data_IF_432532495848
#
_entry.id   IF_432532495848
#
_cell.length_a   1.000
_cell.length_b   1.000
_cell.length_c   1.000
_cell.angle_alpha   90.00
_cell.angle_beta   90.00
_cell.angle_gamma   90.00
#
_symmetry.space_group_name_H-M   'P 1'
#
loop_
_entity.id
_entity.type
_entity.pdbx_description
1 polymer ?
#
# COMPACT_ATOMS: atom_id res chain seq x y z
N UNK A 1 6.60 -1.83 24.87
CA UNK A 1 5.59 -1.73 25.22
C UNK A 1 5.20 -1.47 26.39
N UNK A 2 5.60 -2.04 27.44
CA UNK A 2 4.98 -1.50 28.44
C UNK A 2 5.16 -0.44 29.23
N UNK A 3 5.62 0.73 28.40
CA UNK A 3 5.96 2.31 29.24
C UNK A 3 4.83 2.67 28.22
N UNK A 4 4.14 2.21 26.89
CA UNK A 4 3.84 3.16 25.89
C UNK A 4 1.94 2.32 26.29
N UNK A 5 1.53 2.10 26.99
CA UNK A 5 0.11 2.00 26.90
C UNK A 5 -1.31 2.60 26.84
N UNK A 6 -1.42 3.58 26.37
CA UNK A 6 -2.32 4.71 25.72
C UNK A 6 -2.69 3.81 24.80
N UNK A 7 -3.56 3.82 24.48
CA UNK A 7 -4.96 3.70 23.24
C UNK A 7 -4.89 4.03 21.83
N UNK A 8 -5.00 3.54 20.87
CA UNK A 8 -5.56 4.40 19.36
C UNK A 8 -6.53 5.49 19.69
N UNK A 9 -7.50 5.37 20.48
CA UNK A 9 -8.68 5.95 20.88
C UNK A 9 -8.41 6.73 21.80
N UNK A 10 -7.82 7.63 21.85
CA UNK A 10 -7.76 8.97 22.84
C UNK A 10 -7.99 10.25 22.63
N UNK A 11 -7.56 10.87 23.65
CA UNK A 11 -7.87 12.50 22.85
C UNK A 11 -7.73 13.12 21.56
N UNK A 12 -8.35 13.33 20.69
CA UNK A 12 -8.15 13.72 18.95
C UNK A 12 -6.62 14.53 18.82
N UNK A 13 -6.59 15.16 19.17
CA UNK A 13 -4.75 15.80 19.61
C UNK A 13 -3.93 14.42 19.39
N UNK A 14 -4.06 13.52 20.06
CA UNK A 14 -2.87 13.35 20.43
C UNK A 14 -2.34 13.27 21.82
N UNK A 15 -2.72 14.14 22.08
CA UNK A 15 -1.94 14.53 23.68
C UNK A 15 -1.58 13.67 24.54
N UNK A 16 -2.05 12.36 24.67
CA UNK A 16 -1.69 11.22 25.43
C UNK A 16 -0.65 10.71 24.84
N UNK A 17 -0.69 10.60 23.55
CA UNK A 17 0.84 9.41 22.93
C UNK A 17 1.87 11.13 23.41
N UNK A 18 1.90 11.40 22.82
CA UNK A 18 2.59 12.87 23.41
C UNK A 18 3.51 13.10 24.48
N UNK A 19 2.44 13.20 25.22
CA UNK A 19 2.85 13.06 27.46
C UNK A 19 3.55 11.93 27.19
N UNK A 20 2.87 10.95 27.38
CA UNK A 20 3.74 9.74 27.45
C UNK A 20 5.10 9.43 26.53
N UNK A 21 5.18 9.54 25.68
CA UNK A 21 6.53 10.04 25.15
C UNK A 21 7.54 10.26 25.85
N UNK A 22 6.93 12.01 25.92
CA UNK A 22 7.91 12.78 26.86
C UNK A 22 8.27 12.54 28.35
N UNK A 23 7.12 11.51 28.94
CA UNK A 23 7.63 11.25 30.04
C UNK A 23 8.66 9.79 30.32
N UNK A 24 8.68 9.29 29.01
CA UNK A 24 9.48 8.10 29.16
C UNK A 24 10.79 8.66 28.91
N UNK A 25 10.99 10.10 27.69
CA UNK A 25 12.15 10.77 27.35
C UNK A 25 12.98 11.38 29.18
N UNK A 26 11.89 11.83 29.19
CA UNK A 26 12.57 12.73 30.86
C UNK A 26 12.71 11.52 31.86
N UNK A 27 12.09 10.38 32.04
CA UNK A 27 12.65 9.33 32.91
C UNK A 27 13.96 8.85 32.50
N UNK A 28 14.31 8.47 31.21
CA UNK A 28 15.16 7.93 30.70
C UNK A 28 16.58 8.92 30.89
N UNK A 29 16.46 10.30 30.92
CA UNK A 29 17.03 11.18 30.82
C UNK A 29 17.52 11.58 31.90
N UNK A 30 16.59 11.58 33.06
CA UNK A 30 16.46 11.62 34.74
C UNK A 30 17.83 10.78 34.92
N UNK A 31 17.69 9.56 34.34
CA UNK A 31 18.44 8.14 34.94
C UNK A 31 20.03 8.04 34.52
N UNK A 32 20.09 8.88 33.20
CA UNK A 32 21.65 8.54 32.49
C UNK A 32 22.21 9.88 33.29
N UNK A 33 21.54 11.39 33.21
CA UNK A 33 22.27 12.92 33.78
C UNK A 33 22.48 12.83 35.08
N UNK A 34 21.58 11.79 35.96
CA UNK A 34 21.18 12.01 37.10
C UNK A 34 20.72 13.88 37.64
N UNK A 35 20.20 14.55 36.63
CA UNK A 35 19.34 15.87 36.39
C UNK A 35 17.81 16.37 36.56
N UNK A 36 17.24 16.46 37.27
CA UNK A 36 15.94 16.94 37.18
C UNK A 36 15.63 17.33 35.97
N UNK A 37 14.91 16.26 35.54
CA UNK A 37 14.46 16.25 33.83
C UNK A 37 13.05 16.31 33.82
N UNK A 38 11.89 17.49 33.48
CA UNK A 38 10.83 17.80 33.45
C UNK A 38 10.47 17.32 32.12
N UNK A 39 9.38 15.99 31.74
CA UNK A 39 8.65 16.01 30.67
C UNK A 39 8.08 17.27 30.12
N UNK A 40 7.88 18.26 30.40
CA UNK A 40 6.72 19.99 29.97
C UNK A 40 7.84 20.48 29.82
N UNK A 41 8.36 21.07 30.67
CA UNK A 41 9.83 22.08 30.71
C UNK A 41 10.55 22.15 29.73
N UNK A 42 11.20 20.79 29.61
CA UNK A 42 12.60 20.27 28.99
C UNK A 42 12.20 19.69 27.78
N UNK A 43 11.68 18.65 28.00
CA UNK A 43 11.32 17.24 26.47
C UNK A 43 10.21 17.89 25.89
N UNK A 44 9.31 18.41 26.29
CA UNK A 44 7.92 19.39 25.51
C UNK A 44 8.26 20.73 24.75
N UNK A 45 9.63 21.34 25.03
CA UNK A 45 9.80 22.61 25.06
C UNK A 45 9.82 23.07 24.28
N UNK A 46 8.84 24.42 23.75
CA UNK A 46 8.38 24.89 22.53
C UNK A 46 7.78 24.18 21.31
N UNK A 47 7.02 22.79 22.23
CA UNK A 47 6.34 21.99 21.62
C UNK A 47 4.88 22.42 22.09
N UNK A 48 3.81 22.19 20.79
CA UNK A 48 2.73 21.25 21.40
C UNK A 48 1.78 20.23 21.06
N UNK A 49 1.52 19.54 21.21
CA UNK A 49 0.72 18.10 20.39
C UNK A 49 0.05 18.12 19.04
N UNK A 50 -0.44 19.58 19.02
CA UNK A 50 -1.31 19.60 17.68
C UNK A 50 -0.09 20.46 17.02
N UNK A 51 1.27 20.53 17.12
CA UNK A 51 2.31 20.87 15.74
C UNK A 51 3.00 19.08 15.66
N UNK A 52 3.28 18.48 16.61
CA UNK A 52 4.06 17.05 16.93
C UNK A 52 3.23 15.90 16.59
N UNK A 53 2.17 15.84 16.72
CA UNK A 53 1.31 14.47 16.37
C UNK A 53 0.95 14.79 14.65
N UNK A 54 0.81 15.75 14.32
CA UNK A 54 0.68 15.91 12.91
C UNK A 54 1.87 15.86 11.78
N UNK A 55 3.04 16.66 12.65
CA UNK A 55 4.66 16.27 11.61
C UNK A 55 4.95 14.79 11.71
N UNK A 56 4.68 14.01 13.46
CA UNK A 56 5.08 12.46 12.88
C UNK A 56 4.30 11.74 12.33
N UNK A 57 3.15 11.53 11.90
CA UNK A 57 2.62 11.07 10.97
C UNK A 57 3.31 11.25 10.02
N UNK A 58 3.49 13.03 9.04
CA UNK A 58 4.48 12.73 8.31
C UNK A 58 5.16 11.94 8.04
N UNK A 59 6.37 12.50 9.03
CA UNK A 59 7.63 11.60 9.08
C UNK A 59 7.75 10.40 9.14
N UNK A 60 6.82 9.53 10.01
CA UNK A 60 6.67 8.37 9.79
C UNK A 60 6.32 7.77 8.69
N UNK A 61 5.06 8.32 7.68
CA UNK A 61 4.76 7.81 6.78
C UNK A 61 5.64 7.95 5.90
N UNK A 62 6.45 9.40 5.34
CA UNK A 62 7.61 8.95 4.97
C UNK A 62 8.80 8.18 4.78
N UNK A 63 9.06 7.82 6.24
CA UNK A 63 9.67 7.23 6.38
C UNK A 63 10.09 5.29 5.79
N UNK A 64 8.59 5.18 5.96
CA UNK A 64 7.67 3.90 5.80
C UNK A 64 7.76 3.99 4.43
N UNK A 65 7.30 4.91 4.08
CA UNK A 65 7.04 4.82 2.22
C UNK A 65 8.69 4.54 1.65
N UNK A 66 9.42 5.06 1.98
CA UNK A 66 10.45 5.15 1.37
C UNK A 66 11.28 4.03 1.50
N UNK A 67 11.63 3.76 2.80
CA UNK A 67 12.12 2.56 2.85
C UNK A 67 11.68 1.02 3.56
N UNK A 68 10.39 1.23 3.24
CA UNK A 68 9.84 -0.25 2.93
C UNK A 68 8.82 -0.07 2.17
N UNK A 69 8.04 0.45 2.02
CA UNK A 69 6.40 0.27 0.95
C UNK A 69 6.96 0.49 -0.49
N UNK A 70 8.02 1.55 -0.98
CA UNK A 70 8.59 1.70 -2.30
C UNK A 70 9.42 0.49 -2.65
N UNK A 71 10.54 0.03 -1.83
CA UNK A 71 11.24 -1.15 -2.31
C UNK A 71 10.26 -2.45 -2.22
N UNK A 72 9.41 -2.83 -1.40
CA UNK A 72 8.47 -4.10 -1.79
C UNK A 72 7.56 -4.05 -2.66
N UNK A 73 7.02 -2.96 -3.33
CA UNK A 73 6.71 -2.48 -4.84
C UNK A 73 7.66 -2.82 -6.06
N UNK A 74 8.38 -2.15 -6.07
CA UNK A 74 9.97 -1.91 -7.05
C UNK A 74 9.85 -3.95 -6.92
N UNK A 75 10.14 -4.34 -5.69
CA UNK A 75 10.69 -5.74 -5.77
C UNK A 75 9.28 -6.73 -6.58
N UNK A 76 8.08 -6.46 -6.73
CA UNK A 76 7.01 -7.06 -6.65
C UNK A 76 7.24 -6.92 -8.36
N UNK A 77 7.06 -5.65 -8.93
CA UNK A 77 7.24 -5.21 -10.01
C UNK A 77 8.44 -5.78 -10.78
N UNK A 78 9.66 -5.88 -10.32
CA UNK A 78 11.11 -6.76 -10.86
C UNK A 78 10.68 -8.52 -10.88
N UNK A 79 10.09 -8.75 -10.11
CA UNK A 79 9.60 -10.33 -10.36
C UNK A 79 8.73 -10.76 -11.06
N UNK A 80 7.45 -9.73 -11.56
CA UNK A 80 6.36 -9.67 -12.40
C UNK A 80 7.14 -9.72 -13.77
N UNK A 81 8.35 -8.91 -13.77
CA UNK A 81 9.41 -8.55 -15.50
C UNK A 81 9.68 -9.37 -15.38
N UNK A 82 10.26 -10.21 -14.64
CA UNK A 82 11.09 -11.73 -14.65
C UNK A 82 10.20 -12.95 -15.00
N UNK A 83 9.04 -13.04 -14.44
CA UNK A 83 8.07 -14.03 -14.98
C UNK A 83 8.09 -14.17 -16.01
N UNK A 84 7.53 -12.54 -16.43
CA UNK A 84 7.05 -12.02 -18.04
C UNK A 84 7.58 -12.68 -18.78
N UNK A 85 9.40 -12.31 -18.79
CA UNK A 85 10.62 -12.73 -19.64
C UNK A 85 10.46 -14.45 -19.94
N UNK A 86 10.49 -15.16 -18.71
CA UNK A 86 10.18 -16.48 -19.05
C UNK A 86 9.08 -16.55 -19.63
N UNK A 87 8.01 -16.48 -19.46
CA UNK A 87 6.60 -17.05 -19.75
C UNK A 87 6.72 -16.36 -21.48
N UNK A 88 7.42 -15.31 -22.32
CA UNK A 88 7.27 -14.90 -23.66
C UNK A 88 6.47 -15.78 -24.79
N UNK A 89 6.69 -17.06 -25.02
CA UNK A 89 6.64 -18.23 -25.53
C UNK A 89 5.45 -18.89 -25.45
N UNK A 90 4.67 -18.39 -24.20
CA UNK A 90 3.64 -19.19 -23.38
C UNK A 90 2.24 -18.32 -24.05
N UNK A 91 1.62 -19.27 -25.13
CA UNK A 91 0.29 -18.75 -25.57
C UNK A 91 -0.97 -18.84 -24.63
N UNK A 92 -2.11 -18.24 -24.79
CA UNK A 92 -3.22 -18.96 -23.60
C UNK A 92 -4.68 -18.08 -24.65
N UNK A 93 -5.38 -18.65 -24.69
CA UNK A 93 -6.87 -17.81 -24.48
C UNK A 93 -7.18 -16.54 -23.84
N UNK A 94 -7.39 -15.48 -24.35
CA UNK A 94 -7.34 -14.00 -23.66
C UNK A 94 -8.95 -14.55 -22.98
N UNK A 95 -9.11 -13.27 -22.14
CA UNK A 95 -10.78 -13.39 -21.70
C UNK A 95 -11.33 -11.85 -20.91
N UNK A 96 -12.42 -11.93 -21.54
CA UNK A 96 -13.56 -10.22 -21.56
C UNK A 96 -14.84 -10.83 -20.95
N UNK A 97 -15.24 -10.24 -20.09
CA UNK A 97 -16.52 -10.72 -19.23
C UNK A 97 -16.83 -12.41 -18.57
N UNK A 98 -15.07 -12.82 -18.06
CA UNK A 98 -14.57 -14.73 -18.13
C UNK A 98 -15.00 -15.23 -19.47
N UNK A 99 -15.61 -14.67 -20.60
CA UNK A 99 -15.58 -15.50 -21.53
C UNK A 99 -14.51 -15.47 -22.18
N UNK A 100 -14.49 -16.70 -23.61
CA UNK A 100 -13.25 -16.88 -24.29
C UNK A 100 -13.25 -15.66 -25.62
N UNK A 101 -12.09 -15.50 -25.63
CA UNK A 101 -11.53 -14.07 -26.18
C UNK A 101 -10.21 -14.26 -27.47
N UNK A 102 -10.14 -13.47 -27.84
CA UNK A 102 -8.31 -13.64 -28.78
C UNK A 102 -6.95 -14.27 -28.40
N UNK A 103 -6.37 -14.62 -28.70
CA UNK A 103 -5.34 -15.24 -27.88
C UNK A 103 -3.85 -14.04 -27.55
N UNK A 104 -3.86 -14.34 -26.87
CA UNK A 104 -2.41 -13.89 -25.85
C UNK A 104 -1.62 -14.21 -25.47
N UNK A 105 -0.42 -13.99 -25.63
CA UNK A 105 0.64 -14.00 -24.53
C UNK A 105 0.74 -14.09 -22.92
N UNK A 106 0.98 -14.98 -22.02
CA UNK A 106 0.60 -14.82 -20.55
C UNK A 106 1.50 -13.88 -20.47
N UNK A 107 2.67 -13.60 -20.55
CA UNK A 107 3.80 -12.66 -20.86
C UNK A 107 3.16 -10.93 -20.94
N UNK A 108 2.00 -10.83 -22.07
CA UNK A 108 1.76 -9.63 -22.05
C UNK A 108 0.58 -9.35 -21.00
N UNK A 109 -0.49 -10.09 -20.32
CA UNK A 109 -0.93 -10.07 -18.56
C UNK A 109 0.22 -9.50 -17.52
N UNK A 110 0.94 -10.44 -17.69
CA UNK A 110 2.07 -10.48 -16.17
C UNK A 110 2.36 -8.93 -16.47
N UNK A 111 3.17 -8.46 -17.95
CA UNK A 111 3.70 -7.29 -17.89
C UNK A 111 2.28 -5.82 -17.64
N UNK A 112 1.00 -6.32 -18.17
CA UNK A 112 0.24 -5.26 -17.86
C UNK A 112 0.01 -4.99 -16.50
N UNK A 113 0.18 -5.83 -15.43
CA UNK A 113 0.24 -5.95 -13.65
C UNK A 113 1.55 -5.53 -13.17
N UNK A 114 2.65 -5.38 -13.96
CA UNK A 114 4.31 -4.82 -13.55
C UNK A 114 3.31 -3.33 -14.12
N UNK A 115 3.52 -2.65 -14.89
CA UNK A 115 2.77 -1.35 -15.08
C UNK A 115 1.95 -1.14 -14.05
N UNK A 116 1.12 -1.69 -14.09
CA UNK A 116 -0.01 -1.03 -13.02
C UNK A 116 0.89 -0.67 -11.58
N UNK A 117 1.70 -1.63 -11.01
CA UNK A 117 2.41 -1.08 -9.65
C UNK A 117 4.01 -0.31 -9.97
N UNK A 118 4.57 -0.27 -11.22
CA UNK A 118 5.22 1.02 -11.46
C UNK A 118 4.73 1.80 -11.58
N UNK A 119 3.14 2.75 -12.17
CA UNK A 119 2.83 3.57 -12.22
C UNK A 119 1.88 3.99 -10.66
N UNK A 120 1.92 3.02 -9.49
CA UNK A 120 1.55 3.38 -8.59
C UNK A 120 2.51 3.88 -7.33
N UNK A 121 3.99 3.52 -7.94
CA UNK A 121 5.25 3.26 -7.55
C UNK A 121 5.56 5.22 -7.71
N UNK A 122 5.25 5.40 -9.36
CA UNK A 122 5.64 6.79 -9.06
C UNK A 122 4.63 7.72 -8.20
N UNK A 123 3.46 7.74 -8.55
CA UNK A 123 2.55 8.31 -8.15
C UNK A 123 3.24 8.26 -6.39
N UNK A 124 3.18 7.09 -5.35
CA UNK A 124 3.51 7.60 -4.52
C UNK A 124 5.15 8.30 -4.16
N UNK A 125 5.74 8.27 -5.43
CA UNK A 125 6.67 9.31 -5.10
C UNK A 125 6.51 10.41 -5.41
N UNK A 126 5.69 10.86 -6.24
CA UNK A 126 5.15 12.31 -6.41
C UNK A 126 4.69 12.88 -5.31
N UNK A 127 3.62 11.96 -4.41
CA UNK A 127 3.54 12.70 -2.94
C UNK A 127 4.17 13.08 -2.06
N UNK A 128 5.98 12.62 -1.63
CA UNK A 128 6.76 12.48 -1.15
C UNK A 128 7.11 13.97 -0.37
N UNK A 129 7.31 14.84 -1.89
CA UNK A 129 7.47 16.18 -1.23
C UNK A 129 6.44 17.13 0.10
N UNK A 130 5.04 16.04 -0.23
CA UNK A 130 3.95 17.07 0.70
C UNK A 130 4.65 16.12 1.82
N UNK A 131 4.76 14.87 2.02
CA UNK A 131 4.67 14.36 3.19
C UNK A 131 6.18 14.91 4.13
N UNK A 132 7.13 15.72 3.32
CA UNK A 132 8.34 16.09 4.05
C UNK A 132 8.17 17.67 4.28
N UNK A 133 6.96 18.37 4.39
CA UNK A 133 6.72 19.39 4.94
C UNK A 133 5.67 19.23 6.34
N UNK A 134 6.38 20.08 7.57
CA UNK A 134 6.11 19.28 8.57
C UNK A 134 5.22 20.93 9.25
N UNK A 135 4.16 20.18 10.11
CA UNK A 135 3.49 21.33 11.07
C UNK A 135 4.35 22.00 12.43
N UNK A 136 5.50 21.29 12.33
CA UNK A 136 6.25 21.33 13.37
C UNK A 136 7.01 22.96 13.88
N UNK A 137 7.23 23.64 14.76
CA UNK A 137 6.86 25.22 15.34
C UNK A 137 5.72 25.85 15.53
N UNK A 138 5.05 25.23 14.37
CA UNK A 138 3.00 26.51 14.77
C UNK A 138 3.05 26.12 15.59
N UNK A 139 3.21 25.27 16.60
CA UNK A 139 2.93 25.44 18.57
C UNK A 139 1.38 24.68 18.70
N UNK A 140 0.53 25.53 19.54
CA UNK A 140 -0.76 25.11 19.58
C UNK A 140 -1.84 25.55 18.68
N UNK A 141 -1.47 26.71 18.08
CA UNK A 141 -2.44 26.94 16.77
C UNK A 141 -2.33 27.60 15.43
N UNK A 142 -0.63 27.61 15.18
CA UNK A 142 -0.17 27.94 14.02
C UNK A 142 0.67 29.11 13.98
N UNK A 143 0.72 29.67 15.25
CA UNK A 143 1.55 30.88 15.44
C UNK A 143 2.82 31.14 15.45
N UNK A 144 3.23 29.67 16.38
CA UNK A 144 4.60 29.83 16.90
C UNK A 144 4.57 29.99 18.14
N UNK A 145 3.63 30.40 18.96
CA UNK A 145 3.41 30.77 20.21
C UNK A 145 4.75 30.22 21.66
N UNK A 146 5.48 30.88 22.11
CA UNK A 146 6.97 30.12 22.86
C UNK A 146 7.62 29.05 22.39
N UNK A 147 7.92 28.89 20.64
CA UNK A 147 8.61 28.73 20.23
C UNK A 147 9.37 29.54 19.69
N UNK A 148 11.50 28.86 19.65
CA UNK A 148 11.96 30.01 18.89
C UNK A 148 11.66 30.22 17.67
N UNK A 149 12.44 31.12 17.07
CA UNK A 149 12.16 31.65 15.73
C UNK A 149 13.12 30.33 14.87
N UNK A 150 13.96 30.17 15.14
CA UNK A 150 14.61 28.82 14.51
C UNK A 150 14.54 27.50 14.87
N UNK A 151 13.02 27.14 15.46
CA UNK A 151 12.89 25.88 16.00
C UNK A 151 12.62 25.38 15.25
N UNK A 152 11.86 25.61 13.67
CA UNK A 152 11.42 25.01 12.99
C UNK A 152 12.24 24.19 11.92
N UNK A 153 13.30 25.27 11.22
CA UNK A 153 14.02 25.16 10.37
C UNK A 153 15.02 24.49 11.70
N UNK A 154 15.52 23.96 12.57
CA UNK A 154 16.55 23.57 12.74
C UNK A 154 15.64 22.07 13.38
N UNK A 155 14.88 22.30 13.49
CA UNK A 155 14.39 20.42 13.82
C UNK A 155 13.93 20.43 12.55
N UNK A 156 13.39 20.34 11.59
CA UNK A 156 13.78 20.00 10.13
C UNK A 156 15.26 19.87 9.69
N UNK A 157 16.11 20.62 9.72
CA UNK A 157 17.52 20.15 9.00
C UNK A 157 18.07 18.99 10.20
N UNK A 158 18.09 19.09 11.09
CA UNK A 158 18.22 17.86 12.07
C UNK A 158 17.49 16.41 11.83
N UNK A 159 16.38 16.69 11.58
CA UNK A 159 15.99 15.50 10.98
C UNK A 159 16.48 14.74 9.77
N UNK A 160 16.31 15.56 8.74
CA UNK A 160 17.01 15.66 7.75
C UNK A 160 17.89 14.44 7.76
N UNK A 161 19.04 15.37 8.81
CA UNK A 161 20.42 14.32 9.08
C UNK A 161 20.17 13.39 9.32
N UNK A 162 19.30 12.96 10.19
CA UNK A 162 19.27 11.48 10.57
C UNK A 162 18.09 10.68 10.21
N UNK A 163 17.88 11.19 8.97
CA UNK A 163 16.52 10.33 8.10
C UNK A 163 17.09 10.02 7.01
N UNK A 164 18.34 10.85 6.46
CA UNK A 164 18.49 10.76 5.42
C UNK A 164 16.92 11.53 4.36
N UNK A 165 16.17 12.10 5.03
CA UNK A 165 15.38 12.75 3.67
C UNK A 165 15.32 14.05 4.18
N UNK A 166 14.70 14.86 2.98
CA UNK A 166 14.93 16.24 3.02
C UNK A 166 13.49 17.42 3.68
N UNK A 167 12.85 16.93 5.36
CA UNK A 167 11.84 17.77 5.53
C UNK A 167 12.68 19.25 5.70
N UNK A 168 11.60 19.74 5.63
CA UNK A 168 11.68 21.03 5.96
C UNK A 168 9.83 21.75 6.88
N UNK A 169 10.52 22.89 7.24
CA UNK A 169 8.86 23.64 7.84
C UNK A 169 7.60 24.11 7.13
N UNK A 170 6.37 23.88 7.01
CA UNK A 170 5.50 24.32 5.91
C UNK A 170 5.51 25.82 6.22
N UNK A 171 4.93 25.84 5.23
CA UNK A 171 4.88 27.56 5.12
C UNK A 171 3.49 27.88 5.25
N UNK A 172 2.62 27.51 5.46
CA UNK A 172 1.47 27.72 6.38
C UNK A 172 1.21 26.51 7.53
N UNK A 173 1.41 26.89 9.16
CA UNK A 173 1.18 26.12 10.06
C UNK A 173 0.30 25.83 10.14
N UNK A 174 -1.22 26.57 10.12
CA UNK A 174 -2.57 26.48 10.54
C UNK A 174 -3.13 25.49 9.49
N UNK A 175 -2.58 25.60 8.20
CA UNK A 175 -3.16 24.37 7.39
C UNK A 175 -2.66 22.76 7.44
N UNK A 176 -1.17 22.52 7.98
CA UNK A 176 -0.77 21.34 8.56
C UNK A 176 -1.40 20.76 9.95
N UNK A 177 -1.59 21.78 10.50
CA UNK A 177 -2.28 21.49 12.13
C UNK A 177 -3.97 21.35 11.84
N UNK A 178 -4.43 21.63 11.37
CA UNK A 178 -6.15 21.99 11.11
C UNK A 178 -6.28 21.22 10.00
N UNK A 179 -5.63 20.48 9.03
CA UNK A 179 -6.25 20.13 8.13
C UNK A 179 -5.30 18.65 7.54
N UNK A 180 -5.71 17.68 7.41
CA UNK A 180 -5.00 16.18 7.35
C UNK A 180 -4.88 16.09 5.69
N UNK A 181 -4.95 16.61 4.35
CA UNK A 181 -5.49 16.56 2.93
C UNK A 181 -4.31 15.87 2.49
N UNK A 182 -2.71 15.72 2.92
CA UNK A 182 -1.86 15.09 2.61
C UNK A 182 -1.81 13.67 2.86
N UNK A 183 -1.97 13.45 4.16
CA UNK A 183 -2.40 12.52 5.35
C UNK A 183 -3.72 11.41 4.39
N UNK A 184 -4.83 12.08 3.45
CA UNK A 184 -6.19 12.19 3.07
C UNK A 184 -4.94 11.20 1.54
N UNK A 185 -4.82 12.42 1.00
CA UNK A 185 -4.24 12.25 -0.53
C UNK A 185 -2.92 10.79 -0.50
N UNK A 186 -2.21 10.49 0.44
CA UNK A 186 -1.50 9.27 0.85
C UNK A 186 -2.51 7.91 0.86
N UNK A 187 -3.51 8.44 1.43
CA UNK A 187 -4.14 7.15 1.95
C UNK A 187 -5.43 6.52 0.46
N UNK A 188 -5.63 7.79 -0.48
CA UNK A 188 -6.03 7.38 -1.65
C UNK A 188 -4.67 6.98 -2.58
N UNK A 189 -3.81 7.02 -2.46
CA UNK A 189 -2.73 6.29 -3.48
C UNK A 189 -2.64 5.09 -2.91
N UNK A 190 -2.68 4.67 -1.60
CA UNK A 190 -2.43 3.34 -1.05
C UNK A 190 -3.80 2.36 -1.05
N UNK A 191 -4.70 3.12 -1.72
CA UNK A 191 -6.09 2.58 -1.89
C UNK A 191 -6.27 2.30 -3.58
N UNK A 192 -5.32 3.20 -4.07
CA UNK A 192 -5.60 2.49 -5.64
C UNK A 192 -4.38 1.44 -5.87
N UNK A 193 -3.19 1.25 -5.10
CA UNK A 193 -2.07 -0.01 -4.69
C UNK A 193 -2.83 -1.49 -4.66
N UNK A 194 -3.71 -0.93 -3.33
CA UNK A 194 -4.57 -1.77 -2.99
C UNK A 194 -5.50 -2.60 -3.87
N UNK A 195 -6.12 -1.95 -4.92
CA UNK A 195 -6.87 -1.97 -6.22
C UNK A 195 -6.05 -2.81 -6.96
N UNK A 196 -5.14 -2.43 -7.20
CA UNK A 196 -4.19 -3.47 -8.29
C UNK A 196 -3.31 -4.46 -7.94
N UNK A 197 -3.12 -4.58 -6.51
CA UNK A 197 -2.89 -5.99 -5.71
C UNK A 197 -4.11 -6.76 -6.01
N UNK A 198 -5.06 -6.35 -5.47
CA UNK A 198 -6.35 -7.15 -5.49
C UNK A 198 -6.98 -7.93 -7.12
N UNK A 199 -6.93 -7.35 -8.01
CA UNK A 199 -6.94 -7.41 -9.37
C UNK A 199 -5.74 -8.49 -9.64
N UNK A 200 -4.50 -8.52 -9.31
CA UNK A 200 -3.71 -9.36 -9.61
C UNK A 200 -3.32 -10.41 -8.80
N UNK A 201 -4.33 -10.87 -7.50
CA UNK A 201 -4.50 -11.55 -7.23
C UNK A 201 -6.04 -12.68 -7.36
N UNK A 202 -6.75 -11.84 -7.78
CA UNK A 202 -8.48 -12.19 -8.38
C UNK A 202 -7.67 -13.23 -9.92
N UNK A 203 -7.21 -12.13 -10.35
CA UNK A 203 -6.61 -13.46 -11.55
C UNK A 203 -5.97 -14.52 -11.30
N UNK A 204 -4.74 -14.38 -10.25
CA UNK A 204 -4.24 -15.69 -9.68
C UNK A 204 -5.19 -16.41 -9.27
N UNK A 205 -5.88 -16.33 -8.52
CA UNK A 205 -7.13 -17.24 -8.06
C UNK A 205 -7.99 -17.97 -9.10
N UNK A 206 -8.15 -17.14 -10.04
CA UNK A 206 -9.25 -17.62 -11.42
C UNK A 206 -7.95 -18.54 -12.23
N UNK A 207 -6.88 -18.07 -12.18
CA UNK A 207 -6.48 -19.07 -13.06
C UNK A 207 -5.68 -20.29 -12.79
N UNK A 208 -5.71 -20.13 -11.71
CA UNK A 208 -5.20 -21.98 -10.38
C UNK A 208 -6.38 -22.56 -9.97
N UNK A 209 -7.71 -21.75 -10.49
CA UNK A 209 -9.01 -22.69 -9.86
C UNK A 209 -9.10 -24.04 -10.50
N UNK A 210 -9.40 -25.12 -9.93
CA UNK A 210 -9.92 -26.32 -10.20
C UNK A 210 -8.75 -27.58 -9.78
N UNK A 211 -8.00 -27.94 -9.84
CA UNK A 211 -7.67 -28.30 -11.12
C UNK A 211 -8.66 -28.94 -12.17
N UNK A 212 -9.42 -29.64 -11.75
CA UNK A 212 -10.00 -30.14 -12.34
C UNK A 212 -11.37 -29.53 -13.15
N UNK A 213 -12.17 -28.95 -12.17
CA UNK A 213 -13.09 -28.53 -12.44
C UNK A 213 -13.35 -27.02 -12.63
N UNK A 214 -12.14 -26.11 -12.45
CA UNK A 214 -11.59 -24.94 -12.82
C UNK A 214 -11.11 -24.88 -14.25
N UNK A 215 -10.51 -23.73 -14.32
CA UNK A 215 -9.28 -23.30 -15.41
C UNK A 215 -7.81 -23.87 -15.44
N UNK A 216 -7.33 -24.02 -14.15
CA UNK A 216 -5.97 -24.96 -13.86
C UNK A 216 -4.93 -24.55 -15.00
N UNK A 217 -4.78 -22.95 -15.03
CA UNK A 217 -3.80 -22.49 -16.03
C UNK A 217 -2.43 -22.63 -15.35
N UNK A 218 -2.39 -22.67 -14.56
CA UNK A 218 -1.28 -22.51 -13.70
C UNK A 218 -1.46 -23.57 -11.93
N UNK A 219 -0.33 -23.20 -11.52
CA UNK A 219 -0.13 -23.95 -9.92
C UNK A 219 0.36 -23.61 -9.41
N UNK A 220 -0.13 -22.78 -8.47
CA UNK A 220 0.52 -21.96 -6.98
C UNK A 220 1.02 -22.69 -6.21
N UNK A 221 2.39 -22.37 -5.48
CA UNK A 221 3.14 -23.76 -4.45
C UNK A 221 1.98 -23.81 -3.44
N UNK A 222 2.64 -24.92 -3.03
CA UNK A 222 1.03 -25.29 -2.19
C UNK A 222 2.09 -25.19 -0.56
N UNK A 223 1.55 -24.35 0.19
CA UNK A 223 2.12 -23.21 1.36
C UNK A 223 1.83 -24.17 2.13
N UNK A 224 0.27 -24.76 2.57
CA UNK A 224 -0.19 -25.62 3.79
C UNK A 224 -1.30 -26.41 3.28
N UNK A 225 -1.89 -27.28 3.87
CA UNK A 225 -2.55 -27.64 3.23
C UNK A 225 -3.98 -26.94 3.62
N UNK A 226 -4.92 -27.38 2.52
CA UNK A 226 -6.14 -26.25 2.22
C UNK A 226 -7.35 -27.05 3.16
N UNK A 227 -7.60 -27.55 3.21
CA UNK A 227 -8.80 -28.18 4.09
C UNK A 227 -8.54 -29.53 5.28
N UNK A 228 -9.44 -29.62 6.39
CA UNK A 228 -9.43 -29.95 7.53
C UNK A 228 -9.81 -30.90 7.62
N UNK A 229 -10.76 -31.66 6.12
CA UNK A 229 -11.86 -32.80 5.90
C UNK A 229 -11.49 -33.74 4.37
N UNK A 230 -10.50 -32.47 3.61
CA UNK A 230 -10.46 -32.68 2.51
C UNK A 230 -9.19 -33.40 2.07
N UNK A 231 -8.30 -34.27 2.52
CA UNK A 231 -6.78 -34.34 1.77
C UNK A 231 -6.99 -34.00 0.80
N UNK A 232 -5.96 -33.32 0.52
CA UNK A 232 -4.40 -33.01 -0.54
C UNK A 232 -5.20 -31.77 -1.49
N UNK A 233 -6.30 -31.16 -1.04
CA UNK A 233 -6.53 -29.93 -1.48
C UNK A 233 -5.85 -28.86 -1.12
N UNK A 234 -5.53 -27.85 -1.57
CA UNK A 234 -4.75 -26.93 -1.91
C UNK A 234 -5.11 -25.42 -2.34
N UNK A 235 -5.28 -24.56 -1.34
CA UNK A 235 -5.74 -23.18 -1.52
C UNK A 235 -5.31 -22.13 -1.98
N UNK A 236 -5.38 -21.45 -2.50
CA UNK A 236 -4.45 -20.28 -3.52
C UNK A 236 -4.08 -19.12 -2.31
N UNK A 237 -3.51 -19.28 -0.63
CA UNK A 237 -3.59 -18.61 0.15
C UNK A 237 -2.94 -17.37 0.16
N UNK A 238 -2.03 -17.06 -0.43
CA UNK A 238 -1.05 -15.79 -0.76
C UNK A 238 -2.31 -14.75 -1.52
N UNK A 239 -2.78 -15.14 -2.73
CA UNK A 239 -3.54 -14.62 -3.42
C UNK A 239 -4.90 -14.05 -2.42
N UNK A 240 -5.42 -14.98 -1.33
CA UNK A 240 -6.78 -14.86 -0.95
C UNK A 240 -6.12 -13.80 0.25
N UNK A 241 -5.09 -13.64 1.12
CA UNK A 241 -4.57 -13.01 1.87
C UNK A 241 -4.51 -11.58 1.33
N UNK A 242 -3.68 -11.55 0.38
CA UNK A 242 -3.57 -10.05 -0.51
C UNK A 242 -4.88 -9.74 -0.90
N UNK A 243 -6.02 -9.79 -1.32
CA UNK A 243 -7.45 -9.74 -0.80
C UNK A 243 -7.89 -9.05 0.13
N UNK A 244 -7.86 -9.70 1.12
CA UNK A 244 -8.14 -9.40 2.19
C UNK A 244 -7.65 -7.96 2.72
N UNK A 245 -6.13 -7.70 2.40
CA UNK A 245 -5.01 -7.33 2.95
C UNK A 245 -5.25 -5.67 2.22
N UNK A 246 -6.03 -5.84 0.81
CA UNK A 246 -6.52 -4.82 -0.05
C UNK A 246 -7.50 -4.09 0.11
N UNK A 247 -8.80 -5.27 0.97
CA UNK A 247 -10.16 -5.29 1.54
C UNK A 247 -9.98 -3.93 2.47
N UNK A 248 -8.98 -4.76 3.34
CA UNK A 248 -8.83 -4.03 4.41
C UNK A 248 -7.82 -2.49 4.33
N UNK A 249 -7.07 -1.77 3.39
CA UNK A 249 -6.42 -0.76 2.66
C UNK A 249 -7.80 0.07 2.46
N UNK A 250 -8.62 -0.28 2.11
CA UNK A 250 -10.15 0.11 1.75
C UNK A 250 -10.81 0.80 2.31
N UNK A 251 -10.82 -0.03 3.74
CA UNK A 251 -11.91 0.19 4.71
C UNK A 251 -11.10 1.22 5.69
N UNK A 252 -9.74 1.02 5.71
CA UNK A 252 -8.79 1.98 6.52
C UNK A 252 -8.80 3.37 5.65
N UNK A 253 -8.65 3.41 4.41
CA UNK A 253 -8.98 5.23 3.23
C UNK A 253 -10.26 5.64 4.01
N UNK A 254 -11.40 4.91 3.85
CA UNK A 254 -12.89 5.19 4.34
C UNK A 254 -12.31 6.01 5.55
N UNK A 255 -12.51 5.26 6.66
CA UNK A 255 -12.05 5.79 7.88
C UNK A 255 -11.13 7.04 8.13
N UNK A 256 -9.61 6.80 7.31
CA UNK A 256 -8.88 8.22 7.01
C UNK A 256 -9.99 9.02 6.68
N UNK A 257 -10.56 9.47 5.36
CA UNK A 257 -11.30 10.46 5.25
C UNK A 257 -12.50 11.11 6.14
N UNK A 258 -13.33 10.58 6.29
CA UNK A 258 -13.86 11.23 7.27
C UNK A 258 -13.23 11.30 8.57
N UNK A 259 -11.85 10.77 8.83
CA UNK A 259 -11.54 11.42 10.12
C UNK A 259 -10.64 13.01 9.30
N UNK A 260 -10.01 13.27 8.14
CA UNK A 260 -9.47 13.82 7.46
C UNK A 260 -10.77 15.30 7.37
N UNK A 261 -11.51 14.81 7.25
CA UNK A 261 -12.70 16.47 7.09
C UNK A 261 -13.16 16.67 8.36
N UNK A 262 -12.74 15.73 9.92
CA UNK A 262 -12.89 16.27 11.13
C UNK A 262 -11.79 17.30 11.65
N UNK A 263 -11.39 18.49 11.20
CA UNK A 263 -10.78 19.20 11.08
C UNK A 263 -11.62 20.56 11.58
N UNK A 264 -11.69 21.44 12.78
CA UNK A 264 -12.38 22.17 13.17
C UNK A 264 -11.70 23.55 13.67
N UNK A 265 -11.78 24.61 13.11
CA UNK A 265 -10.72 25.78 13.13
C UNK A 265 -9.59 25.40 13.15
N UNK A 266 -8.77 25.51 14.17
CA UNK A 266 -7.18 25.37 13.86
C UNK A 266 -6.70 24.62 14.71
N UNK A 267 -7.55 23.12 14.61
CA UNK A 267 -6.83 21.28 14.95
C UNK A 267 -7.70 20.94 14.44
N UNK A 268 -6.79 19.51 13.82
CA UNK A 268 -7.55 18.57 13.36
C UNK A 268 -7.84 17.35 14.53
N UNK A 269 -9.29 16.79 15.20
CA UNK A 269 -9.37 15.93 16.46
C UNK A 269 -9.52 14.67 15.91
N UNK A 270 -9.01 13.82 15.22
CA UNK A 270 -8.87 12.43 14.89
C UNK A 270 -7.45 11.99 14.35
N UNK A 271 -6.55 12.39 15.36
CA UNK A 271 -5.07 12.15 14.77
C UNK A 271 -4.60 10.88 14.80
N UNK A 272 -4.92 10.53 16.18
CA UNK A 272 -4.77 8.74 16.10
C UNK A 272 -5.08 8.20 15.50
N UNK A 273 -6.72 8.39 15.26
CA UNK A 273 -7.03 7.50 14.37
C UNK A 273 -6.24 7.66 12.50
N UNK A 274 -6.08 8.76 12.52
CA UNK A 274 -5.31 8.71 11.24
C UNK A 274 -3.93 8.17 11.11
N UNK A 275 -3.14 8.17 11.92
CA UNK A 275 -1.54 7.68 12.19
C UNK A 275 -1.89 5.71 12.16
N UNK A 276 -2.81 5.52 13.11
CA UNK A 276 -3.12 3.87 12.96
C UNK A 276 -3.66 3.54 11.68
N UNK A 277 -4.43 3.81 11.30
CA UNK A 277 -5.32 3.69 9.52
C UNK A 277 -4.04 3.69 8.61
N UNK A 278 -3.16 4.82 8.49
CA UNK A 278 -2.41 4.78 7.65
C UNK A 278 -1.14 4.23 7.34
N UNK A 279 -0.62 4.01 8.54
CA UNK A 279 0.83 3.69 8.53
C UNK A 279 0.41 2.14 8.44
N UNK A 280 -0.70 1.55 9.32
CA UNK A 280 -1.03 -0.13 9.35
C UNK A 280 -1.31 -0.38 7.75
N UNK A 281 -1.75 0.30 7.33
CA UNK A 281 -1.91 0.66 5.33
C UNK A 281 -0.73 0.37 4.93
N UNK A 282 0.17 1.20 5.12
CA UNK A 282 1.38 1.05 4.78
C UNK A 282 2.56 -0.40 4.79
N UNK A 283 2.69 -0.67 5.97
CA UNK A 283 2.72 -1.60 6.54
C UNK A 283 2.36 -3.16 5.75
N UNK A 284 0.66 -3.26 5.88
CA UNK A 284 0.38 -4.67 5.16
C UNK A 284 0.03 -4.75 3.61
N UNK A 285 0.45 -3.46 3.11
CA UNK A 285 0.82 -3.58 1.61
C UNK A 285 2.14 -3.98 1.35
N UNK A 286 3.49 -3.18 2.20
CA UNK A 286 4.68 -3.72 1.96
C UNK A 286 5.08 -5.44 2.38
N UNK A 287 4.20 -5.50 3.02
CA UNK A 287 4.17 -7.21 3.48
C UNK A 287 3.87 -7.96 2.21
N UNK A 288 2.68 -7.74 1.84
CA UNK A 288 1.97 -8.66 1.06
C UNK A 288 2.27 -8.81 -0.28
N UNK A 289 3.13 -7.53 -0.56
CA UNK A 289 3.97 -7.20 -1.97
C UNK A 289 5.25 -8.12 -1.77
N UNK A 290 5.68 -8.47 -1.13
CA UNK A 290 7.03 -9.13 -0.81
C UNK A 290 6.41 -10.99 -1.04
N UNK A 291 4.92 -11.13 -0.17
CA UNK A 291 4.60 -12.43 -0.09
C UNK A 291 4.22 -13.22 -1.30
N UNK A 292 3.61 -11.96 -2.19
CA UNK A 292 3.04 -12.05 -3.94
C UNK A 292 3.98 -12.40 -4.67
N UNK A 293 5.10 -11.29 -4.31
CA UNK A 293 5.87 -11.71 -5.38
C UNK A 293 6.68 -12.88 -5.38
N UNK A 294 7.16 -13.34 -4.10
CA UNK A 294 8.21 -14.56 -3.71
C UNK A 294 7.27 -16.02 -3.55
N UNK A 295 6.07 -15.58 -2.88
CA UNK A 295 5.15 -17.10 -2.93
C UNK A 295 4.03 -17.46 -3.36
N UNK A 296 4.22 -16.00 -4.76
CA UNK A 296 2.42 -16.72 -5.92
C UNK A 296 3.14 -16.61 -6.99
N UNK A 297 4.17 -15.15 -7.54
CA UNK A 297 4.37 -14.82 -8.92
C UNK A 297 5.37 -15.94 -9.33
N UNK A 298 6.87 -15.49 -8.47
CA UNK A 298 8.21 -15.82 -9.01
C UNK A 298 7.40 -17.76 -8.97
N UNK A 299 7.10 -18.37 -7.80
CA UNK A 299 6.89 -19.96 -7.86
C UNK A 299 6.02 -20.67 -8.55
N UNK A 300 4.96 -19.92 -9.38
CA UNK A 300 3.89 -20.77 -9.65
C UNK A 300 4.34 -21.21 -11.30
N UNK A 301 3.48 -22.40 -11.52
CA UNK A 301 4.15 -22.87 -12.70
C UNK A 301 2.91 -23.07 -13.66
N UNK A 302 2.95 -22.98 -15.03
CA UNK A 302 2.26 -23.11 -15.89
C UNK A 302 1.96 -24.52 -16.30
N UNK A 303 0.55 -24.72 -16.23
CA UNK A 303 -0.32 -25.93 -17.06
C UNK A 303 0.05 -25.66 -18.69
N UNK A 304 0.64 -26.24 -19.29
CA UNK A 304 0.87 -26.03 -20.90
C UNK A 304 -0.02 -27.01 -21.75
N UNK A 305 -0.42 -27.90 -21.22
CA UNK A 305 -1.49 -28.76 -21.24
C UNK A 305 -2.83 -28.06 -21.30
N UNK A 306 -3.09 -27.69 -20.34
CA UNK A 306 -4.55 -26.86 -20.35
C UNK A 306 -4.11 -25.77 -21.09
N UNK A 307 -3.65 -24.82 -21.12
CA UNK A 307 -3.70 -23.89 -22.10
C UNK A 307 -3.67 -23.80 -23.80
N UNK A 308 -3.09 -24.92 -24.22
CA UNK A 308 -3.57 -25.48 -25.38
C UNK A 308 -4.44 -26.22 -25.97
N UNK A 309 -5.05 -27.37 -24.99
CA UNK A 309 -6.47 -27.26 -25.34
C UNK A 309 -7.19 -26.71 -24.83
N UNK A 310 -7.40 -25.51 -24.44
CA UNK A 310 -8.40 -24.15 -24.44
C UNK A 310 -7.82 -23.45 -25.54
N UNK A 311 -6.79 -23.46 -25.86
CA UNK A 311 -6.56 -22.82 -27.25
C UNK A 311 -7.07 -23.42 -28.52
N UNK A 312 -6.53 -24.94 -28.58
CA UNK A 312 -7.15 -25.71 -29.77
C UNK A 312 -8.86 -25.80 -29.73
N UNK A 313 -9.94 -25.67 -28.70
CA UNK A 313 -10.92 -25.62 -28.82
C UNK A 313 -11.68 -24.17 -29.19
N UNK A 314 -11.20 -22.99 -28.90
CA UNK A 314 -11.58 -21.50 -29.26
C UNK A 314 -11.75 -21.33 -30.80
N UNK A 315 -13.01 -21.55 -30.92
CA UNK A 315 -13.40 -20.79 -32.26
C UNK A 315 -13.59 -19.42 -32.21
N UNK A 316 -13.27 -18.54 -31.45
CA UNK A 316 -12.98 -16.85 -31.66
C UNK A 316 -11.75 -16.73 -32.33
N UNK A 317 -11.19 -17.88 -32.82
CA UNK A 317 -9.37 -17.71 -33.50
C UNK A 317 -10.25 -17.29 -34.66
N UNK A 318 -11.12 -17.53 -34.99
CA UNK A 318 -11.87 -17.04 -36.52
C UNK A 318 -11.79 -15.47 -36.52
N UNK A 319 -11.48 -15.36 -35.55
CA UNK A 319 -11.12 -13.43 -35.70
C UNK A 319 -10.30 -12.94 -36.34
N UNK A 320 -9.58 -13.78 -36.29
CA UNK A 320 -7.98 -13.37 -37.39
C UNK A 320 -8.19 -13.04 -38.97
N UNK A 321 -9.37 -13.56 -39.53
CA UNK A 321 -9.99 -14.19 -40.69
C UNK A 321 -10.37 -12.74 -41.06
N UNK A 322 -11.56 -12.32 -40.43
CA UNK A 322 -12.06 -10.86 -40.07
C UNK A 322 -11.89 -9.88 -41.58
N UNK A 323 -10.10 -9.49 -41.91
CA UNK A 323 -10.06 -8.72 -42.69
C UNK A 323 -10.27 -9.84 -44.04
N UNK A 324 -10.16 -10.84 -44.06
CA UNK A 324 -10.05 -11.06 -45.41
C UNK A 324 -11.63 -11.51 -45.30
N UNK A 325 -12.12 -12.65 -44.90
CA UNK A 325 -13.39 -13.03 -45.18
C UNK A 325 -14.65 -12.31 -45.08
N UNK A 326 -14.60 -11.28 -43.93
CA UNK A 326 -15.92 -10.29 -43.69
C UNK A 326 -16.10 -11.04 -42.13
N UNK A 327 -16.80 -9.74 -41.52
CA UNK A 327 -17.16 -10.51 -39.85
C UNK A 327 -18.62 -11.55 -39.76
N UNK A 328 -19.33 -11.06 -41.23
CA UNK A 328 -20.29 -11.96 -41.31
C UNK A 328 -19.79 -13.56 -41.03
N UNK A 329 -19.19 -13.87 -42.26
CA UNK A 329 -18.91 -15.04 -42.60
C UNK A 329 -18.06 -16.05 -41.66
N UNK A 330 -17.41 -14.66 -41.18
CA UNK A 330 -16.40 -15.35 -39.54
C UNK A 330 -17.15 -16.14 -38.54
N UNK A 331 -18.47 -15.18 -38.36
CA UNK A 331 -19.69 -15.23 -37.37
C UNK A 331 -20.31 -16.77 -37.42
N UNK A 332 -20.33 -17.01 -38.86
CA UNK A 332 -21.04 -18.48 -39.39
C UNK A 332 -20.13 -19.42 -39.53
N UNK A 333 -19.02 -19.09 -39.44
CA UNK A 333 -17.68 -19.91 -39.65
C UNK A 333 -17.91 -20.60 -37.49
N UNK A 334 -17.53 -19.18 -36.86
CA UNK A 334 -17.28 -19.70 -35.25
C UNK A 334 -18.70 -20.46 -34.65
N UNK A 335 -19.92 -20.06 -35.30
CA UNK A 335 -21.18 -20.66 -34.70
C UNK A 335 -20.79 -22.49 -35.02
N UNK A 336 -20.44 -22.76 -35.92
CA UNK A 336 -20.43 -24.31 -36.60
C UNK A 336 -19.14 -24.88 -36.12
N UNK A 337 -18.32 -24.46 -35.63
CA UNK A 337 -17.17 -24.94 -34.78
C UNK A 337 -17.60 -25.21 -33.42
#
# INVERSE_FOLDING_TARGET
MQHFPVDIFQTGSGTSTNMNANEVIATIACKNSKLPISANDHVNYGQSSNDIIPSTIHISAAIALEFKLLPALEHLAIVIRSKAKKLESCIKTGRTHLMDAMPIKLSQSLNGWAEQIELNIERLKNIQPQLHTLAQGGTAVGTGINAHPDFSDMFAQILSKKTNLEFKPANNFFSHISSQDIAVSLSGLLKATAVSILKISNDLRWMNSGPLAGLGEIELEALQPGSSIMPGKVNPVIPEAAAMVSAQVIGNDSAITIAGQSGNFELNVMLPLIANNLLSSIKIISNVSHLLADKAIASFRVNNQKLNEALSLNPILVTALNPIIGYLKASEIAKKA
#
